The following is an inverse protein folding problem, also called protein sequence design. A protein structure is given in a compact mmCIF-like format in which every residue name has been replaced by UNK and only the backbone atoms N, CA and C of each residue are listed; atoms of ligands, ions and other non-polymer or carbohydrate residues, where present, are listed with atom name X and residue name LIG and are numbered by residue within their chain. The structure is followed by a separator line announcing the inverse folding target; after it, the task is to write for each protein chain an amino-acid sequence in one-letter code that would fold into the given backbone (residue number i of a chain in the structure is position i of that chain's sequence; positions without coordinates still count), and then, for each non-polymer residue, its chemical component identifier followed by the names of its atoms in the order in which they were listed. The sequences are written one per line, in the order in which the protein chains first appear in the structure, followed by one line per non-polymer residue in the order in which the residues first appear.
data_IF_055455133962
#
_entry.id   IF_055455133962
#
_cell.length_a   1.000
_cell.length_b   1.000
_cell.length_c   1.000
_cell.angle_alpha   90.00
_cell.angle_beta   90.00
_cell.angle_gamma   90.00
#
_symmetry.space_group_name_H-M   'P 1'
#
loop_
_entity.id
_entity.type
_entity.pdbx_description
1 polymer ?
#
# COMPACT_ATOMS: atom_id res chain seq x y z
N UNK A 1 37.23 2.36 4.58
CA UNK A 1 36.03 0.81 4.40
C UNK A 1 36.90 0.10 3.12
N UNK A 2 36.84 -1.20 3.12
CA UNK A 2 37.11 -1.98 2.36
C UNK A 2 36.21 -1.68 1.09
N UNK A 3 36.91 -1.85 -0.28
CA UNK A 3 35.59 -1.30 -1.30
C UNK A 3 35.15 -3.26 -1.82
N UNK A 4 34.04 -2.94 -2.27
CA UNK A 4 33.98 -4.37 -2.82
C UNK A 4 33.62 -4.81 -3.81
N UNK A 5 33.77 -6.10 -4.22
CA UNK A 5 33.38 -6.50 -5.58
C UNK A 5 31.82 -6.58 -6.11
N UNK A 6 31.76 -6.13 -7.63
CA UNK A 6 30.15 -6.43 -8.07
C UNK A 6 29.56 -7.66 -7.39
N UNK A 7 30.00 -8.71 -7.33
CA UNK A 7 29.91 -10.24 -6.73
C UNK A 7 29.26 -9.84 -5.36
N UNK A 8 29.79 -9.68 -4.44
CA UNK A 8 29.72 -9.18 -3.10
C UNK A 8 28.79 -8.32 -2.81
N UNK A 9 28.71 -7.04 -3.63
CA UNK A 9 27.54 -6.24 -3.55
C UNK A 9 26.10 -6.68 -4.20
N UNK A 10 26.47 -7.55 -5.32
CA UNK A 10 25.00 -7.57 -5.38
C UNK A 10 24.60 -9.16 -4.66
N UNK A 11 25.23 -10.09 -3.97
CA UNK A 11 25.03 -11.12 -2.63
C UNK A 11 25.09 -10.57 -1.68
N UNK A 12 24.65 -9.11 -1.51
CA UNK A 12 24.63 -8.97 -0.68
C UNK A 12 23.07 -8.60 -0.50
N UNK A 13 22.80 -7.45 -1.53
CA UNK A 13 21.74 -7.04 -2.03
C UNK A 13 20.03 -7.34 -2.09
N UNK A 14 20.63 -8.53 -3.11
CA UNK A 14 20.00 -10.07 -3.11
C UNK A 14 19.02 -9.96 -2.48
N UNK A 15 19.22 -10.82 -1.11
CA UNK A 15 17.82 -10.99 -0.21
C UNK A 15 17.32 -9.96 0.34
N UNK A 16 18.12 -8.45 0.03
CA UNK A 16 16.85 -7.45 0.41
C UNK A 16 15.78 -7.69 -0.67
N UNK A 17 16.11 -7.45 -1.93
CA UNK A 17 15.51 -7.12 -3.16
C UNK A 17 14.23 -8.22 -3.05
N UNK A 18 14.59 -9.46 -2.51
CA UNK A 18 13.86 -10.55 -2.08
C UNK A 18 12.62 -10.25 -1.36
N UNK A 19 13.04 -9.98 -0.22
CA UNK A 19 11.90 -9.69 0.60
C UNK A 19 11.18 -8.55 0.73
N UNK A 20 11.74 -7.38 -0.46
CA UNK A 20 10.76 -6.21 -0.61
C UNK A 20 9.59 -6.75 -1.68
N UNK A 21 10.38 -7.88 -2.96
CA UNK A 21 9.02 -8.19 -3.77
C UNK A 21 7.87 -9.19 -3.01
N UNK A 22 8.75 -9.96 -2.02
CA UNK A 22 7.60 -10.67 -0.96
C UNK A 22 6.62 -9.73 -0.58
N UNK A 23 7.21 -9.27 0.63
CA UNK A 23 6.25 -8.21 1.30
C UNK A 23 6.01 -7.15 0.95
N UNK A 24 6.08 -6.45 -0.18
CA UNK A 24 5.23 -5.67 -1.59
C UNK A 24 4.19 -5.95 -2.18
N UNK A 25 4.50 -7.72 -1.89
CA UNK A 25 3.34 -8.32 -3.15
C UNK A 25 1.37 -7.66 -2.60
N UNK A 26 0.92 -7.03 -3.46
CA UNK A 26 -0.54 -7.33 -2.87
C UNK A 26 -1.28 -8.31 -1.91
N UNK A 27 -0.98 -9.71 -2.17
CA UNK A 27 -1.61 -10.97 -1.33
C UNK A 27 -0.93 -10.81 -0.02
N UNK A 28 0.65 -10.54 0.21
CA UNK A 28 1.40 -9.93 1.25
C UNK A 28 0.36 -8.97 2.37
N UNK A 29 0.18 -7.65 1.96
CA UNK A 29 -0.66 -6.51 1.99
C UNK A 29 -2.19 -7.16 2.62
N UNK A 30 -3.14 -7.62 2.10
CA UNK A 30 -4.78 -8.07 2.11
C UNK A 30 -4.14 -9.24 2.92
N UNK A 31 -3.33 -10.31 3.38
CA UNK A 31 -3.37 -11.27 3.93
C UNK A 31 -2.73 -10.83 5.50
N UNK A 32 -2.71 -9.46 5.41
CA UNK A 32 -2.79 -8.74 6.74
C UNK A 32 -3.79 -7.70 6.53
N UNK A 33 -5.22 -7.46 5.92
CA UNK A 33 -5.84 -6.22 6.22
C UNK A 33 -5.21 -5.19 6.19
N UNK A 34 -3.74 -4.70 5.49
CA UNK A 34 -3.70 -3.51 5.11
C UNK A 34 -4.53 -2.51 4.35
N UNK A 35 -5.15 -3.43 3.18
CA UNK A 35 -6.24 -2.84 2.51
C UNK A 35 -7.19 -3.71 2.48
N UNK A 36 -8.42 -3.49 1.84
CA UNK A 36 -9.96 -4.27 2.33
C UNK A 36 -9.99 -4.94 1.27
N UNK A 37 -8.94 -5.36 0.21
CA UNK A 37 -8.86 -6.14 -0.41
C UNK A 37 -8.37 -5.62 -2.35
N UNK A 38 -8.18 -7.05 -2.46
CA UNK A 38 -7.46 -6.23 -3.95
C UNK A 38 -8.63 -6.80 -4.89
N UNK A 39 -8.68 -5.53 -6.05
CA UNK A 39 -9.85 -5.82 -7.20
C UNK A 39 -9.23 -5.62 -8.49
N UNK A 40 -10.18 -6.53 -9.22
CA UNK A 40 -9.79 -6.14 -10.63
C UNK A 40 -9.76 -4.66 -11.22
N UNK A 41 -8.94 -4.03 -11.96
CA UNK A 41 -8.67 -2.80 -12.14
C UNK A 41 -9.77 -2.35 -13.27
N UNK A 42 -10.19 -3.07 -13.61
CA UNK A 42 -11.70 -2.82 -14.69
C UNK A 42 -13.02 -2.27 -13.34
N UNK A 43 -12.75 -3.09 -12.58
CA UNK A 43 -13.96 -2.95 -11.38
C UNK A 43 -13.80 -1.54 -10.72
N UNK A 44 -12.75 -1.18 -10.40
CA UNK A 44 -12.16 -0.19 -9.81
C UNK A 44 -14.01 1.12 -9.82
N UNK A 45 -14.19 1.62 -11.10
CA UNK A 45 -15.55 2.12 -11.26
C UNK A 45 -16.80 2.01 -10.40
N UNK A 46 -16.78 0.31 -10.16
CA UNK A 46 -17.98 0.25 -9.86
C UNK A 46 -17.78 -0.30 -8.44
N UNK A 47 -16.93 -0.09 -7.76
CA UNK A 47 -16.25 -0.56 -6.57
C UNK A 47 -16.27 0.84 -5.83
N UNK A 48 -16.03 1.61 -6.19
CA UNK A 48 -16.34 3.06 -5.49
C UNK A 48 -17.54 3.65 -5.53
N UNK A 49 -18.53 3.44 -6.76
CA UNK A 49 -19.88 3.89 -6.51
C UNK A 49 -20.81 3.02 -5.41
N UNK A 50 -20.28 1.70 -4.91
CA UNK A 50 -20.97 0.75 -3.97
C UNK A 50 -20.47 1.47 -2.50
N UNK A 51 -19.61 1.76 -2.86
CA UNK A 51 -18.20 1.88 -1.35
C UNK A 51 -19.19 3.72 -1.23
N UNK A 52 -19.63 4.53 -1.90
CA UNK A 52 -19.82 5.97 -1.76
C UNK A 52 -21.13 5.84 -1.63
N UNK A 53 -21.99 5.16 -2.37
CA UNK A 53 -23.61 4.39 -1.97
C UNK A 53 -24.09 3.98 -0.35
N UNK A 54 -22.94 3.19 -0.02
CA UNK A 54 -23.05 2.66 1.21
C UNK A 54 -22.66 3.82 2.34
N UNK A 55 -21.52 4.93 2.07
CA UNK A 55 -21.50 6.04 2.92
C UNK A 55 -22.25 7.22 3.36
N UNK A 56 -23.37 7.32 2.21
CA UNK A 56 -24.05 8.25 2.32
C UNK A 56 -25.30 7.88 3.10
N UNK A 57 -25.21 7.25 3.37
CA UNK A 57 -26.37 6.27 5.16
C UNK A 57 -25.99 6.93 5.90
N UNK A 58 -24.75 7.97 6.41
CA UNK A 58 -24.61 8.68 7.07
C UNK A 58 -24.25 10.10 6.98
N UNK A 59 -24.78 11.04 7.76
CA UNK A 59 -24.28 12.43 7.67
C UNK A 59 -23.17 13.18 6.93
N UNK A 60 -22.87 13.82 6.22
CA UNK A 60 -21.27 14.42 6.34
C UNK A 60 -21.02 15.35 7.33
N UNK A 61 -20.43 14.95 7.81
CA UNK A 61 -19.76 15.83 9.31
C UNK A 61 -18.91 16.99 8.81
N UNK A 62 -19.01 18.21 9.30
CA UNK A 62 -17.83 19.56 9.48
C UNK A 62 -16.75 18.86 9.58
N UNK A 63 -15.31 19.34 8.84
CA UNK A 63 -14.34 19.16 8.72
C UNK A 63 -13.72 20.56 10.24
N UNK A 64 -12.95 20.13 10.72
CA UNK A 64 -12.58 20.70 12.00
C UNK A 64 -10.75 20.38 12.02
N UNK A 65 -9.88 21.40 10.91
CA UNK A 65 -8.84 20.62 11.14
C UNK A 65 -7.76 21.46 12.27
N UNK A 66 -6.57 20.50 12.73
CA UNK A 66 -5.77 20.78 13.76
C UNK A 66 -5.07 21.95 13.30
N UNK A 67 -3.53 21.88 14.47
CA UNK A 67 -2.32 23.35 14.47
C UNK A 67 -2.16 22.73 12.89
N UNK A 68 -1.66 23.80 12.12
CA UNK A 68 -0.54 23.84 11.17
C UNK A 68 0.81 24.00 11.12
N UNK A 69 1.70 23.18 11.17
CA UNK A 69 2.82 23.66 11.61
C UNK A 69 3.83 24.36 10.24
N UNK A 70 3.81 25.60 10.37
CA UNK A 70 4.56 26.16 9.37
C UNK A 70 6.15 26.17 8.95
#
# INVERSE_FOLDING_TARGET
GKSWSEIEEEEFKQPIREKYEEEGSPYYASARLWDDGIIAPSQTRRTLGLALSACLNAPVEETRFGIFRM
#
